data_IF_776496104448
#
_entry.id   IF_776496104448
#
_cell.length_a   1.000
_cell.length_b   1.000
_cell.length_c   1.000
_cell.angle_alpha   90.00
_cell.angle_beta   90.00
_cell.angle_gamma   90.00
#
_symmetry.space_group_name_H-M   'P 1'
#
loop_
_entity.id
_entity.type
_entity.pdbx_description
1 polymer ?
#
# COMPACT_ATOMS: atom_id res chain seq x y z
N UNK A 1 18.25 -2.17 9.75
CA UNK A 1 17.96 -1.28 8.87
C UNK A 1 16.84 -1.04 9.96
N UNK A 2 15.66 -1.84 10.89
CA UNK A 2 14.44 -1.80 11.73
C UNK A 2 14.74 -0.13 12.22
N UNK A 3 16.05 -0.32 13.26
CA UNK A 3 16.64 0.85 13.95
C UNK A 3 16.28 2.27 13.22
N UNK A 4 16.94 2.37 12.24
CA UNK A 4 16.73 3.92 11.07
C UNK A 4 15.49 3.90 10.58
N UNK A 5 14.52 2.68 10.05
CA UNK A 5 12.93 3.12 10.11
C UNK A 5 12.15 3.97 11.22
N UNK A 6 12.65 3.02 12.40
CA UNK A 6 12.29 3.74 14.03
C UNK A 6 12.49 4.91 13.96
N UNK A 7 13.60 5.30 13.86
CA UNK A 7 14.11 6.76 14.41
C UNK A 7 13.44 7.55 13.46
N UNK A 8 13.47 7.16 11.96
CA UNK A 8 12.83 8.29 11.22
C UNK A 8 11.49 8.51 11.04
N UNK A 9 10.66 7.35 11.78
CA UNK A 9 9.36 7.45 11.98
C UNK A 9 8.76 8.50 13.29
N UNK A 10 9.91 8.12 14.33
CA UNK A 10 9.91 9.21 15.64
C UNK A 10 10.28 10.47 15.02
N UNK A 11 11.00 10.69 14.44
CA UNK A 11 11.03 12.39 14.25
C UNK A 11 10.24 12.97 13.09
N UNK A 12 9.51 11.68 12.49
CA UNK A 12 8.52 12.21 11.63
C UNK A 12 7.59 12.51 12.39
N UNK A 13 6.96 11.85 13.45
CA UNK A 13 6.35 12.37 14.31
C UNK A 13 6.20 13.13 15.33
N UNK A 14 7.79 13.87 15.80
CA UNK A 14 8.06 14.69 16.67
C UNK A 14 7.66 15.79 15.34
N UNK A 15 8.20 16.18 13.94
CA UNK A 15 7.45 16.93 13.16
C UNK A 15 6.59 16.99 12.85
N UNK A 16 5.70 16.26 13.03
CA UNK A 16 4.31 16.20 12.47
C UNK A 16 3.27 16.93 13.90
N UNK A 17 3.70 17.12 15.19
CA UNK A 17 3.16 18.45 16.16
C UNK A 17 3.90 19.28 15.49
N UNK A 18 4.89 20.03 15.49
CA UNK A 18 4.88 21.18 14.93
C UNK A 18 5.15 21.79 13.37
N UNK A 19 4.45 21.06 12.30
CA UNK A 19 4.39 21.28 11.03
C UNK A 19 3.84 22.52 10.95
N UNK A 20 2.81 22.97 11.88
CA UNK A 20 2.08 24.36 11.33
C UNK A 20 3.28 25.50 11.95
N UNK A 21 3.99 25.34 12.79
CA UNK A 21 5.32 25.91 13.26
C UNK A 21 6.32 25.87 12.04
N UNK A 22 6.97 24.90 11.70
CA UNK A 22 8.24 25.32 10.74
C UNK A 22 7.50 26.13 9.36
N UNK A 23 8.42 26.74 8.89
CA UNK A 23 8.64 27.47 7.86
C UNK A 23 8.41 26.95 6.99
N UNK A 24 7.69 26.51 5.72
CA UNK A 24 7.47 25.71 4.44
C UNK A 24 8.84 25.22 4.16
N UNK A 25 10.07 26.07 3.70
CA UNK A 25 11.14 25.76 3.56
C UNK A 25 11.85 24.93 4.25
N UNK A 26 11.85 24.89 5.73
CA UNK A 26 12.28 23.82 6.38
C UNK A 26 11.95 22.24 6.24
N UNK A 27 10.25 22.56 6.18
CA UNK A 27 9.27 21.59 5.66
C UNK A 27 9.81 20.77 4.50
N UNK A 28 10.04 21.32 3.73
CA UNK A 28 10.39 20.87 2.45
C UNK A 28 12.08 20.30 2.10
N UNK A 29 12.63 20.92 3.20
CA UNK A 29 14.54 20.81 3.20
C UNK A 29 14.37 19.24 4.12
N UNK A 30 13.78 19.56 4.94
CA UNK A 30 13.69 17.66 5.77
C UNK A 30 12.87 16.74 5.11
N UNK A 31 11.63 16.77 4.72
CA UNK A 31 10.83 16.12 3.80
C UNK A 31 12.04 15.04 2.86
N UNK A 32 12.61 16.44 1.98
CA UNK A 32 13.57 15.65 0.72
C UNK A 32 14.74 15.20 1.21
N UNK A 33 15.22 15.52 2.71
CA UNK A 33 15.94 14.56 3.40
C UNK A 33 15.90 13.10 3.86
N UNK A 34 14.45 12.96 4.23
CA UNK A 34 14.09 11.71 4.45
C UNK A 34 13.82 11.03 3.43
N UNK A 35 13.73 12.08 2.25
CA UNK A 35 13.26 10.96 1.14
C UNK A 35 14.69 10.28 0.65
N UNK A 36 15.87 11.27 0.35
CA UNK A 36 17.41 10.36 0.45
C UNK A 36 17.62 9.66 1.38
N UNK A 37 17.34 9.44 2.66
CA UNK A 37 17.66 8.52 3.53
C UNK A 37 16.88 7.23 3.31
N UNK A 38 15.33 7.48 2.88
CA UNK A 38 14.62 5.85 2.87
C UNK A 38 15.09 5.49 1.18
N UNK A 39 15.54 6.27 0.19
CA UNK A 39 15.80 5.64 -1.18
C UNK A 39 17.29 4.99 -0.95
N UNK A 40 18.57 5.28 0.43
CA UNK A 40 19.12 4.72 0.71
C UNK A 40 19.30 3.75 0.99
N UNK A 41 18.20 3.56 2.01
CA UNK A 41 17.94 2.04 2.85
C UNK A 41 17.27 1.27 2.18
N UNK A 42 15.95 2.00 1.52
CA UNK A 42 15.53 0.80 0.85
C UNK A 42 16.61 -0.35 -0.34
N UNK A 43 17.18 0.85 -1.01
CA UNK A 43 18.30 0.64 -2.08
C UNK A 43 20.13 -0.24 -2.05
N UNK A 44 20.05 0.12 -0.58
CA UNK A 44 20.87 -0.51 -0.08
C UNK A 44 20.80 -1.61 1.68
N UNK A 45 19.63 -1.77 1.25
CA UNK A 45 19.49 -2.88 2.19
C UNK A 45 20.01 -4.37 2.06
N UNK A 46 20.05 -5.09 2.77
CA UNK A 46 20.72 -6.47 3.06
C UNK A 46 19.97 -7.19 2.42
N UNK A 47 19.92 -8.27 1.09
CA UNK A 47 19.39 -9.54 0.86
C UNK A 47 19.21 -10.34 1.37
N UNK A 48 18.10 -10.95 1.44
CA UNK A 48 17.30 -11.73 2.61
C UNK A 48 16.88 -10.82 3.60
N UNK A 49 17.23 -9.74 3.70
CA UNK A 49 16.72 -8.65 5.04
C UNK A 49 14.75 -9.27 4.81
N UNK A 50 14.71 -9.36 3.73
CA UNK A 50 12.37 -9.73 3.45
C UNK A 50 12.44 -10.56 2.57
N UNK A 51 10.94 -11.42 2.31
CA UNK A 51 11.19 -12.39 1.59
C UNK A 51 11.65 -12.57 -0.04
N UNK A 52 11.43 -11.32 -0.37
CA UNK A 52 11.47 -11.16 -2.05
C UNK A 52 12.91 -10.74 -2.27
N UNK A 53 13.82 -10.19 -1.64
CA UNK A 53 14.95 -9.77 -2.14
C UNK A 53 16.10 -10.79 -2.41
N UNK A 54 15.90 -11.76 -1.97
CA UNK A 54 16.58 -12.81 -2.64
C UNK A 54 16.34 -13.42 -3.92
N UNK A 55 14.70 -13.21 -4.20
CA UNK A 55 14.04 -14.01 -5.40
C UNK A 55 14.88 -12.58 -6.64
N UNK A 56 14.75 -11.52 -6.30
CA UNK A 56 14.96 -10.43 -7.06
C UNK A 56 16.44 -10.14 -6.88
N UNK A 57 17.07 -10.16 -6.31
CA UNK A 57 18.31 -10.62 -6.72
C UNK A 57 19.08 -11.52 -7.36
N UNK A 58 18.56 -12.85 -7.58
CA UNK A 58 18.76 -13.99 -8.47
C UNK A 58 18.04 -13.88 -9.55
N UNK A 59 17.19 -13.33 -9.98
CA UNK A 59 16.22 -12.89 -11.07
C UNK A 59 17.10 -11.46 -11.90
N UNK A 60 17.81 -10.59 -11.19
CA UNK A 60 18.64 -9.58 -11.64
C UNK A 60 19.73 -10.30 -12.58
N UNK A 61 20.47 -11.28 -11.72
CA UNK A 61 21.55 -12.38 -12.14
C UNK A 61 21.44 -13.05 -13.32
N UNK A 62 19.96 -13.32 -13.38
CA UNK A 62 19.71 -14.78 -14.50
C UNK A 62 18.67 -13.80 -15.26
N UNK A 63 18.63 -13.04 -15.84
CA UNK A 63 17.48 -12.11 -15.75
C UNK A 63 17.48 -12.64 -17.87
N UNK A 64 18.62 -13.12 -18.15
CA UNK A 64 18.53 -13.56 -19.42
C UNK A 64 18.14 -15.09 -19.88
N UNK A 65 18.01 -15.58 -18.55
CA UNK A 65 17.65 -16.99 -18.36
C UNK A 65 15.95 -17.27 -19.05
N UNK A 66 15.34 -17.99 -19.71
CA UNK A 66 13.97 -18.22 -19.88
C UNK A 66 13.15 -18.12 -18.91
N UNK A 67 13.93 -18.91 -18.28
CA UNK A 67 12.88 -19.36 -16.30
C UNK A 67 12.52 -18.20 -16.00
N UNK A 68 13.84 -17.26 -15.70
CA UNK A 68 14.08 -16.39 -14.34
C UNK A 68 13.03 -15.30 -15.28
N UNK A 69 12.95 -14.78 -16.46
CA UNK A 69 12.15 -13.97 -17.70
C UNK A 69 10.78 -14.24 -17.18
N UNK A 70 10.40 -15.48 -16.61
CA UNK A 70 9.27 -15.63 -17.04
C UNK A 70 8.43 -14.82 -15.51
N UNK A 71 9.36 -15.03 -14.16
CA UNK A 71 8.24 -14.83 -13.16
C UNK A 71 8.20 -13.09 -12.54
N UNK A 72 8.54 -12.65 -13.54
CA UNK A 72 8.63 -10.65 -13.42
C UNK A 72 8.24 -10.35 -14.64
N UNK A 73 7.98 -8.97 -14.80
CA UNK A 73 7.50 -8.48 -16.01
C UNK A 73 8.60 -7.71 -16.56
N UNK A 74 7.65 -7.92 -18.54
CA UNK A 74 9.15 -7.29 -18.80
C UNK A 74 10.09 -5.77 -18.78
N UNK A 75 9.04 -4.94 -17.67
CA UNK A 75 9.76 -3.69 -17.34
C UNK A 75 10.63 -4.21 -16.43
N UNK A 76 11.05 -4.98 -15.10
CA UNK A 76 11.97 -5.42 -14.78
C UNK A 76 12.92 -6.07 -15.87
N UNK A 77 13.12 -6.99 -16.54
CA UNK A 77 13.94 -7.61 -17.51
C UNK A 77 14.49 -6.14 -18.45
N UNK A 78 13.90 -5.44 -18.87
CA UNK A 78 14.39 -3.76 -19.31
C UNK A 78 15.19 -3.30 -18.72
N UNK A 79 14.67 -2.89 -17.63
CA UNK A 79 15.47 -2.05 -16.33
C UNK A 79 16.95 -3.14 -15.76
N UNK A 80 17.02 -4.37 -15.56
CA UNK A 80 17.70 -5.07 -15.76
C UNK A 80 19.13 -5.27 -16.80
N UNK A 81 18.38 -5.04 -17.73
CA UNK A 81 19.37 -5.26 -19.14
C UNK A 81 20.39 -4.19 -19.16
N UNK A 82 19.67 -2.62 -18.97
CA UNK A 82 19.98 -1.98 -18.95
C UNK A 82 21.15 -1.43 -17.73
N UNK A 83 21.05 -1.98 -16.34
CA UNK A 83 22.05 -1.83 -15.10
C UNK A 83 22.69 -2.89 -15.38
N UNK A 84 22.48 -4.01 -15.77
CA UNK A 84 23.91 -4.95 -16.17
C UNK A 84 24.80 -4.72 -17.14
N UNK A 85 24.49 -3.31 -17.60
CA UNK A 85 25.91 -3.14 -18.92
C UNK A 85 26.89 -2.29 -18.39
N UNK A 86 26.27 -2.14 -16.85
CA UNK A 86 27.13 -1.17 -15.75
C UNK A 86 27.76 -1.69 -14.36
N UNK A 87 26.58 -2.79 -14.04
CA UNK A 87 27.21 -3.50 -12.36
C UNK A 87 26.20 -4.33 -12.50
N UNK A 88 26.96 -5.86 -12.47
CA UNK A 88 26.10 -7.27 -11.88
C UNK A 88 25.68 -7.46 -10.60
N UNK A 89 25.87 -5.92 -9.60
CA UNK A 89 25.39 -5.74 -7.94
C UNK A 89 24.23 -5.65 -8.36
N UNK A 90 23.33 -6.58 -7.85
CA UNK A 90 21.57 -6.81 -7.61
C UNK A 90 21.70 -5.21 -6.42
N UNK A 91 22.14 -4.56 -5.97
CA UNK A 91 21.75 -3.29 -5.18
C UNK A 91 21.31 -2.21 -6.52
N UNK A 92 22.06 -2.05 -7.52
CA UNK A 92 21.42 -1.48 -8.78
C UNK A 92 20.22 -1.26 -9.00
N UNK A 93 19.32 -2.77 -9.13
CA UNK A 93 17.91 -2.74 -9.50
C UNK A 93 16.93 -2.05 -7.96
N UNK A 94 17.43 -2.43 -6.86
CA UNK A 94 16.86 -2.17 -5.73
C UNK A 94 17.17 -0.66 -5.46
N UNK A 95 17.81 -0.08 -6.14
CA UNK A 95 18.29 1.84 -6.21
C UNK A 95 17.22 2.33 -6.95
N UNK A 96 16.89 1.50 -8.02
CA UNK A 96 16.26 2.42 -9.04
C UNK A 96 14.67 1.95 -8.56
N UNK A 97 14.42 1.34 -8.35
CA UNK A 97 12.75 1.08 -7.80
C UNK A 97 12.55 1.69 -6.62
N UNK A 98 14.04 1.71 -6.13
CA UNK A 98 13.93 2.77 -4.71
C UNK A 98 13.75 4.19 -5.09
N UNK A 99 14.93 4.73 -5.90
CA UNK A 99 14.84 5.83 -6.64
C UNK A 99 13.33 6.58 -7.01
N UNK A 100 12.88 5.89 -8.27
CA UNK A 100 11.61 6.34 -8.33
C UNK A 100 10.50 5.65 -7.51
N UNK A 101 10.15 4.52 -6.39
CA UNK A 101 9.25 4.75 -5.88
C UNK A 101 8.72 5.68 -4.87
N UNK A 102 10.32 5.79 -4.33
CA UNK A 102 10.05 6.86 -3.03
C UNK A 102 10.12 7.89 -3.69
N UNK A 103 10.54 8.22 -4.68
CA UNK A 103 10.36 10.20 -5.33
C UNK A 103 8.61 10.54 -5.60
N UNK A 104 8.45 9.58 -6.23
CA UNK A 104 7.46 9.12 -6.78
C UNK A 104 6.02 9.71 -5.81
N UNK A 105 5.99 8.58 -4.66
CA UNK A 105 5.35 8.76 -3.42
C UNK A 105 5.49 10.17 -2.95
N UNK A 106 7.09 10.58 -2.47
CA UNK A 106 6.88 11.87 -1.79
C UNK A 106 6.62 13.59 -2.78
N UNK A 107 6.57 13.09 -3.85
CA UNK A 107 6.20 14.05 -4.94
C UNK A 107 4.28 13.53 -4.56
N UNK A 108 3.60 12.96 -4.89
CA UNK A 108 2.18 12.54 -4.79
C UNK A 108 1.80 12.93 -3.42
N UNK A 109 2.56 13.12 -2.31
CA UNK A 109 1.93 13.27 -0.96
C UNK A 109 1.48 15.16 -0.98
N UNK A 110 2.88 15.58 -1.98
CA UNK A 110 2.86 17.30 -1.93
C UNK A 110 1.83 17.59 -2.67
N UNK A 111 1.26 16.23 -3.64
CA UNK A 111 -0.08 17.42 -4.47
C UNK A 111 -1.18 16.70 -3.26
N UNK A 112 -1.39 16.06 -2.51
CA UNK A 112 -2.46 16.24 -1.50
C UNK A 112 -2.47 17.00 -0.64
N UNK A 113 -1.25 17.52 0.18
CA UNK A 113 -1.96 18.63 1.43
C UNK A 113 -0.11 18.88 2.02
N UNK A 114 0.05 19.76 1.76
CA UNK A 114 1.48 20.25 2.30
C UNK A 114 1.56 20.66 3.86
N UNK A 115 0.56 20.88 4.51
CA UNK A 115 0.06 20.84 5.98
C UNK A 115 0.30 19.24 6.63
N UNK A 116 0.62 18.34 5.96
CA UNK A 116 -0.10 17.39 6.55
C UNK A 116 1.99 16.35 5.77
N UNK A 117 2.78 16.55 5.57
CA UNK A 117 3.81 16.43 4.71
C UNK A 117 4.41 14.87 5.70
N UNK A 118 4.57 15.24 7.10
CA UNK A 118 4.88 14.52 8.10
C UNK A 118 4.02 13.39 8.33
N UNK A 119 2.49 13.60 8.51
CA UNK A 119 1.85 12.96 8.83
C UNK A 119 1.78 11.59 7.71
N UNK A 120 1.66 12.22 6.48
CA UNK A 120 1.69 11.27 5.49
C UNK A 120 3.07 10.19 5.55
N UNK A 121 4.16 10.88 5.61
CA UNK A 121 5.10 10.50 5.91
C UNK A 121 5.60 9.36 6.98
N UNK A 122 4.65 9.63 8.02
CA UNK A 122 4.11 8.36 9.24
C UNK A 122 3.76 7.45 8.62
N UNK A 123 2.88 7.70 7.89
CA UNK A 123 1.14 6.67 7.22
C UNK A 123 2.02 5.84 6.33
N UNK A 124 3.00 6.44 5.67
CA UNK A 124 4.10 5.68 4.89
C UNK A 124 5.31 4.71 5.33
N UNK A 125 5.38 5.47 6.66
CA UNK A 125 6.59 4.57 6.85
C UNK A 125 5.82 3.23 7.83
N UNK A 126 5.14 4.06 8.53
CA UNK A 126 4.34 2.32 9.60
C UNK A 126 3.96 1.23 8.53
N UNK A 127 3.45 1.16 7.15
CA UNK A 127 3.45 -0.05 7.03
C UNK A 127 3.96 0.29 4.97
N UNK A 128 3.54 0.92 4.30
CA UNK A 128 3.69 0.70 2.91
C UNK A 128 5.10 1.16 2.42
N UNK A 129 5.86 1.69 3.05
CA UNK A 129 7.48 1.74 3.54
C UNK A 129 8.18 0.14 3.21
N UNK A 130 7.98 -0.53 4.32
CA UNK A 130 8.31 -2.10 3.76
C UNK A 130 7.86 -2.91 2.90
N UNK A 131 6.06 -3.01 2.91
CA UNK A 131 5.65 -3.69 1.64
C UNK A 131 5.91 -3.51 0.93
N UNK A 132 5.85 -2.64 0.46
CA UNK A 132 5.62 -1.60 -1.08
C UNK A 132 7.35 -1.46 -1.66
N UNK A 133 8.10 -1.00 -0.97
CA UNK A 133 9.42 0.07 -2.15
C UNK A 133 10.16 -1.26 -1.22
N UNK A 134 10.60 -1.55 0.34
CA UNK A 134 11.40 -2.46 0.12
C UNK A 134 11.17 -4.07 -0.25
N UNK A 135 10.03 -4.73 0.38
CA UNK A 135 9.46 -6.05 -0.04
C UNK A 135 8.88 -6.13 -1.56
N UNK A 136 8.24 -5.81 -1.56
CA UNK A 136 7.39 -5.61 -3.78
C UNK A 136 7.93 -4.08 -4.28
N UNK A 137 9.22 -4.59 -4.24
CA UNK A 137 9.70 -3.36 -5.03
C UNK A 137 9.01 -2.83 -6.41
N UNK A 138 8.47 -3.33 -6.81
CA UNK A 138 7.65 -3.27 -8.47
C UNK A 138 6.43 -2.71 -7.81
N UNK A 139 5.67 -2.92 -7.16
CA UNK A 139 4.70 -2.20 -6.40
C UNK A 139 5.04 -1.20 -5.63
N UNK A 140 6.00 -0.89 -5.60
CA UNK A 140 6.57 0.74 -4.90
C UNK A 140 6.30 1.47 -6.05
N UNK A 141 6.87 1.27 -7.13
CA UNK A 141 6.28 2.53 -8.31
C UNK A 141 4.60 2.65 -8.56
N UNK A 142 4.21 1.57 -8.82
CA UNK A 142 2.97 1.23 -9.21
C UNK A 142 1.68 2.08 -7.83
N UNK A 143 2.17 1.62 -6.41
CA UNK A 143 1.45 2.47 -5.46
C UNK A 143 1.66 3.88 -5.83
N UNK A 144 2.48 4.98 -6.03
CA UNK A 144 2.71 5.49 -6.30
C UNK A 144 1.90 6.62 -6.97
N UNK A 145 2.15 5.54 -8.85
CA UNK A 145 1.33 5.82 -9.94
C UNK A 145 0.04 6.21 -9.15
N UNK A 146 -0.35 5.06 -8.52
CA UNK A 146 -2.26 4.98 -7.99
C UNK A 146 -2.16 5.97 -7.20
N UNK A 147 -1.36 6.48 -6.27
CA UNK A 147 -1.54 7.98 -5.30
C UNK A 147 -1.83 8.75 -6.64
N UNK A 148 -0.95 9.40 -7.56
CA UNK A 148 -1.59 10.30 -8.39
C UNK A 148 -2.46 10.30 -8.93
N UNK A 149 -3.13 9.10 -10.03
CA UNK A 149 -4.12 8.56 -10.17
C UNK A 149 -5.42 8.61 -9.69
N UNK A 150 -5.21 9.06 -8.16
CA UNK A 150 -6.47 9.31 -7.40
C UNK A 150 -6.56 10.59 -7.35
N UNK A 151 -5.22 11.54 -7.00
CA UNK A 151 -5.38 13.15 -7.09
C UNK A 151 -5.72 13.10 -8.57
N UNK A 152 -5.34 13.23 -9.89
CA UNK A 152 -5.82 13.36 -10.91
C UNK A 152 -7.36 13.23 -11.24
N UNK A 153 -7.73 11.85 -10.85
CA UNK A 153 -9.88 11.76 -10.44
C UNK A 153 -9.74 13.33 -9.96
N UNK A 154 -9.46 13.17 -8.91
CA UNK A 154 -9.88 14.72 -7.94
C UNK A 154 -10.24 15.58 -9.08
N UNK A 155 -9.11 15.93 -9.16
CA UNK A 155 -8.60 17.32 -10.62
C UNK A 155 -9.67 17.40 -11.65
N UNK A 156 -10.66 16.05 -12.14
CA UNK A 156 -11.28 15.85 -13.57
C UNK A 156 -10.40 15.34 -14.21
N UNK A 157 -9.25 15.10 -14.07
CA UNK A 157 -8.00 14.50 -15.29
C UNK A 157 -8.26 13.64 -15.91
N UNK A 158 -9.38 12.57 -15.66
CA UNK A 158 -9.40 10.96 -16.01
C UNK A 158 -8.43 10.34 -17.08
N UNK A 159 -7.79 11.00 -17.98
CA UNK A 159 -7.28 10.40 -18.85
C UNK A 159 -6.01 10.20 -18.16
N UNK A 160 -5.12 11.29 -17.57
CA UNK A 160 -3.64 11.14 -16.86
C UNK A 160 -4.18 9.84 -15.59
N UNK A 161 -5.01 9.75 -15.09
CA UNK A 161 -5.17 9.10 -14.34
C UNK A 161 -5.35 7.38 -14.57
N UNK A 162 -5.76 7.36 -16.16
CA UNK A 162 -6.16 6.09 -16.65
C UNK A 162 -4.60 5.99 -17.43
N UNK A 163 -3.61 7.15 -18.02
CA UNK A 163 -2.45 7.16 -17.88
C UNK A 163 -1.64 6.05 -17.18
N UNK A 164 -1.28 6.87 -15.93
CA UNK A 164 -0.36 6.95 -14.39
C UNK A 164 -1.29 4.85 -13.89
N UNK A 165 -2.54 4.60 -14.43
CA UNK A 165 -2.30 3.06 -14.08
C UNK A 165 -2.35 2.71 -14.88
N UNK A 166 -2.10 2.55 -16.07
CA UNK A 166 -1.03 2.04 -17.21
C UNK A 166 0.26 1.80 -17.06
N UNK A 167 1.00 2.88 -17.14
CA UNK A 167 2.58 2.87 -16.69
C UNK A 167 2.39 2.09 -15.22
N UNK A 168 1.64 2.23 -14.36
CA UNK A 168 2.18 1.14 -13.53
C UNK A 168 1.87 -0.10 -13.29
N UNK A 169 0.95 -0.33 -14.12
CA UNK A 169 0.78 -1.82 -14.94
C UNK A 169 2.17 -2.54 -15.78
N UNK A 170 2.48 -1.76 -15.95
CA UNK A 170 4.12 -1.95 -16.67
C UNK A 170 4.89 -2.32 -15.91
N UNK A 171 5.01 -1.99 -14.85
CA UNK A 171 5.90 -2.39 -13.50
C UNK A 171 5.57 -3.32 -12.88
N UNK A 172 4.51 -3.13 -12.81
CA UNK A 172 3.33 -4.92 -12.37
C UNK A 172 1.88 -4.97 -12.48
N UNK A 173 1.78 -6.16 -12.89
CA UNK A 173 0.49 -6.39 -13.92
C UNK A 173 -0.82 -6.28 -12.91
N UNK A 174 -0.79 -6.75 -11.44
CA UNK A 174 -2.20 -5.62 -10.51
C UNK A 174 -2.32 -4.70 -10.91
N UNK A 175 -2.15 -3.54 -11.18
CA UNK A 175 -1.97 -2.44 -11.52
C UNK A 175 -3.28 -2.30 -12.15
N UNK A 176 -3.78 -3.01 -13.02
CA UNK A 176 -4.69 -3.41 -13.75
C UNK A 176 -6.37 -3.49 -13.07
N UNK A 177 -6.26 -3.95 -11.97
CA UNK A 177 -7.37 -3.94 -10.75
C UNK A 177 -7.55 -2.27 -10.45
N UNK A 178 -6.94 -1.54 -10.62
CA UNK A 178 -7.05 0.10 -10.30
C UNK A 178 -7.69 0.60 -11.18
N UNK A 179 -8.19 0.10 -12.20
CA UNK A 179 -8.86 0.34 -13.77
C UNK A 179 -10.68 0.84 -12.86
N UNK A 180 -11.56 0.34 -11.94
CA UNK A 180 -12.60 0.95 -11.78
C UNK A 180 -12.66 1.78 -11.38
N UNK A 181 -11.80 2.29 -10.17
CA UNK A 181 -11.43 3.97 -9.47
C UNK A 181 -11.63 4.86 -10.88
N UNK A 182 -11.49 4.85 -11.54
CA UNK A 182 -11.63 5.70 -12.96
C UNK A 182 -13.20 6.13 -13.07
N UNK A 183 -14.05 5.42 -12.47
CA UNK A 183 -15.49 5.37 -12.90
C UNK A 183 -16.39 6.00 -11.35
N UNK A 184 -15.01 6.25 -9.84
CA UNK A 184 -15.49 6.69 -8.85
C UNK A 184 -15.69 8.00 -9.10
N UNK A 185 -16.82 9.19 -8.41
CA UNK A 185 -17.35 9.86 -8.41
C UNK A 185 -16.52 11.13 -7.00
N UNK A 186 -16.08 12.22 -7.67
CA UNK A 186 -15.97 12.84 -6.25
C UNK A 186 -17.19 13.99 -6.16
N UNK A 187 -17.57 13.52 -5.25
CA UNK A 187 -18.53 14.02 -4.37
C UNK A 187 -18.54 13.48 -2.91
N UNK A 188 -19.34 14.34 -2.27
CA UNK A 188 -19.75 14.11 -0.81
C UNK A 188 -20.64 13.10 -0.46
N UNK A 189 -20.52 12.25 0.47
CA UNK A 189 -21.13 11.34 0.32
C UNK A 189 -22.44 11.34 0.92
N UNK A 190 -23.42 10.90 0.47
CA UNK A 190 -25.11 11.21 0.90
C UNK A 190 -24.88 9.61 1.68
N UNK A 191 -26.07 10.24 2.43
CA UNK A 191 -26.33 9.22 3.54
C UNK A 191 -26.52 7.42 2.93
N UNK A 192 -26.92 7.22 2.14
CA UNK A 192 -27.80 6.01 1.01
C UNK A 192 -26.08 5.90 0.69
N UNK A 193 -25.30 6.63 0.19
CA UNK A 193 -23.94 5.86 0.17
C UNK A 193 -22.78 5.43 1.29
N UNK A 194 -23.02 6.36 2.41
CA UNK A 194 -22.59 6.07 3.54
C UNK A 194 -23.21 4.37 4.16
N UNK A 195 -24.51 4.16 4.02
CA UNK A 195 -24.96 3.17 4.86
C UNK A 195 -24.74 2.03 3.46
N UNK A 196 -24.54 2.22 2.29
CA UNK A 196 -24.35 1.43 1.31
C UNK A 196 -22.79 0.43 1.37
N UNK A 197 -21.68 1.82 0.99
CA UNK A 197 -20.17 1.17 1.84
C UNK A 197 -19.93 0.37 3.05
N UNK A 198 -20.70 0.98 4.14
CA UNK A 198 -20.39 0.48 5.26
C UNK A 198 -21.37 -0.78 5.51
N UNK A 199 -22.52 -1.31 4.70
CA UNK A 199 -23.14 -2.73 4.70
C UNK A 199 -22.35 -3.19 3.54
N UNK A 200 -21.49 -2.95 2.30
CA UNK A 200 -20.75 -3.52 1.57
C UNK A 200 -19.43 -4.24 2.33
N UNK A 201 -18.95 -3.13 2.98
CA UNK A 201 -17.78 -4.03 4.05
C UNK A 201 -18.01 -4.67 5.09
N UNK A 202 -19.05 -5.06 5.68
CA UNK A 202 -19.49 -5.72 6.57
C UNK A 202 -20.25 -6.97 6.13
N UNK A 203 -20.96 -6.93 5.07
CA UNK A 203 -21.33 -7.84 4.49
C UNK A 203 -20.04 -8.61 3.59
N UNK A 204 -19.43 -8.06 3.52
CA UNK A 204 -18.28 -9.17 3.00
C UNK A 204 -17.25 -10.36 3.88
N UNK A 205 -17.45 -9.55 5.54
CA UNK A 205 -17.01 -10.56 6.58
C UNK A 205 -17.86 -11.59 6.74
N UNK A 206 -19.21 -11.28 5.96
CA UNK A 206 -20.20 -12.96 6.03
C UNK A 206 -20.03 -13.43 4.91
N UNK A 207 -19.50 -12.94 3.91
CA UNK A 207 -18.64 -13.84 2.54
C UNK A 207 -17.60 -14.45 3.19
N UNK A 208 -16.84 -14.10 3.75
CA UNK A 208 -15.59 -14.63 4.10
C UNK A 208 -15.86 -15.79 5.45
N UNK A 209 -16.81 -15.54 6.31
CA UNK A 209 -16.89 -16.62 7.15
C UNK A 209 -17.68 -17.89 6.63
N UNK A 210 -18.38 -17.42 5.08
CA UNK A 210 -19.28 -18.83 4.47
C UNK A 210 -18.22 -20.10 4.12
N UNK A 211 -16.91 -19.54 4.55
CA UNK A 211 -16.04 -20.64 3.39
C UNK A 211 -15.93 -20.79 2.25
N UNK A 212 -15.72 -21.68 1.57
CA UNK A 212 -15.21 -21.88 0.30
C UNK A 212 -16.59 -21.75 -0.61
N UNK A 213 -17.27 -21.68 -0.12
CA UNK A 213 -18.74 -21.06 -1.02
C UNK A 213 -18.71 -20.28 -2.71
N UNK A 214 -18.08 -19.26 -2.50
CA UNK A 214 -17.44 -18.53 -3.58
C UNK A 214 -16.67 -19.45 -4.49
N UNK A 215 -15.85 -20.08 -3.60
CA UNK A 215 -14.55 -20.83 -4.36
C UNK A 215 -15.03 -21.63 -5.12
N UNK A 216 -16.49 -22.49 -4.82
CA UNK A 216 -16.57 -23.39 -5.29
C UNK A 216 -17.40 -23.16 -6.98
N UNK A 217 -18.35 -21.90 -6.77
CA UNK A 217 -19.02 -21.01 -7.64
C UNK A 217 -17.77 -20.75 -8.88
N UNK A 218 -16.80 -20.16 -8.55
CA UNK A 218 -15.58 -19.91 -9.47
C UNK A 218 -14.30 -20.83 -10.08
N UNK A 219 -14.47 -22.48 -9.32
CA UNK A 219 -13.78 -23.11 -9.56
C UNK A 219 -14.63 -23.88 -10.88
N UNK A 220 -15.66 -23.80 -11.19
CA UNK A 220 -16.66 -24.30 -12.16
C UNK A 220 -16.24 -23.16 -13.85
N UNK A 221 -15.28 -22.04 -13.38
CA UNK A 221 -15.45 -21.40 -14.90
C UNK A 221 -14.44 -21.93 -15.39
N UNK A 222 -14.51 -21.58 -16.65
CA UNK A 222 -13.00 -22.14 -17.84
C UNK A 222 -12.04 -21.00 -17.48
N UNK A 223 -10.67 -21.74 -17.46
CA UNK A 223 -9.62 -20.28 -17.11
C UNK A 223 -9.44 -20.46 -15.78
N UNK A 224 -10.43 -19.70 -15.38
CA UNK A 224 -10.74 -19.21 -13.44
C UNK A 224 -10.28 -20.70 -12.97
N UNK A 225 -11.00 -21.71 -13.23
CA UNK A 225 -11.20 -22.42 -12.53
C UNK A 225 -9.49 -23.15 -12.15
N UNK A 226 -9.12 -23.79 -13.55
CA UNK A 226 -7.56 -23.93 -13.92
C UNK A 226 -6.72 -23.23 -12.96
N UNK A 227 -6.43 -21.75 -12.62
CA UNK A 227 -5.62 -21.08 -12.02
C UNK A 227 -6.01 -21.00 -10.91
N UNK A 228 -7.36 -21.58 -10.44
CA UNK A 228 -7.46 -21.96 -8.90
C UNK A 228 -7.11 -22.78 -8.37
N UNK A 229 -7.15 -23.91 -8.90
CA UNK A 229 -6.63 -24.89 -8.69
C UNK A 229 -4.89 -25.18 -8.74
N UNK A 230 -4.54 -24.45 -9.18
CA UNK A 230 -2.91 -24.40 -9.37
C UNK A 230 -2.77 -23.30 -8.04
N UNK A 231 -3.54 -22.50 -7.59
CA UNK A 231 -2.89 -21.73 -6.39
C UNK A 231 -3.24 -22.93 -5.26
N UNK A 232 -4.38 -23.41 -4.96
CA UNK A 232 -4.85 -24.59 -4.17
C UNK A 232 -3.66 -25.55 -3.94
N UNK A 233 -3.23 -26.28 -5.15
CA UNK A 233 -1.88 -27.39 -4.59
C UNK A 233 -0.57 -26.65 -4.51
N UNK A 234 -0.87 -25.24 -5.18
CA UNK A 234 0.67 -25.01 -4.22
C UNK A 234 0.63 -24.27 -2.83
N UNK A 235 -0.70 -24.21 -2.28
CA UNK A 235 -1.37 -23.74 -1.13
C UNK A 235 -1.04 -25.47 -0.06
N UNK A 236 -1.53 -26.35 -0.85
CA UNK A 236 -1.27 -27.65 -0.58
C UNK A 236 0.57 -28.62 0.11
N UNK A 237 1.49 -27.89 -1.08
CA UNK A 237 2.53 -28.17 -1.01
C UNK A 237 2.98 -27.23 -0.25
N UNK A 238 2.90 -26.60 0.78
CA UNK A 238 2.95 -25.14 1.19
C UNK A 238 4.04 -24.10 0.93
N UNK A 239 3.79 -24.26 -0.83
CA UNK A 239 4.23 -23.27 -1.56
C UNK A 239 4.02 -21.35 -1.42
N UNK A 240 2.26 -21.80 -0.73
CA UNK A 240 1.29 -20.73 -0.76
C UNK A 240 0.83 -20.71 0.54
N UNK A 241 0.67 -19.52 0.86
CA UNK A 241 -0.01 -19.52 2.13
C UNK A 241 -1.49 -20.42 1.67
N UNK A 242 -2.23 -21.10 2.98
CA UNK A 242 -3.90 -22.05 2.64
C UNK A 242 -4.42 -20.84 2.81
N UNK A 243 -4.33 -19.81 3.72
CA UNK A 243 -6.05 -18.59 4.12
C UNK A 243 -5.01 -17.90 4.56
N UNK A 244 -6.11 -16.36 4.26
CA UNK A 244 -6.70 -15.82 5.16
C UNK A 244 -7.86 -15.49 5.95
N UNK A 245 -7.61 -14.89 6.80
CA UNK A 245 -7.99 -15.00 8.27
C UNK A 245 -9.08 -13.10 8.60
N UNK A 246 -10.09 -12.82 7.75
CA UNK A 246 -11.32 -12.24 7.24
C UNK A 246 -11.19 -11.83 9.13
N UNK A 247 -11.11 -12.19 10.29
CA UNK A 247 -11.43 -11.79 11.14
C UNK A 247 -9.74 -11.39 12.32
N UNK A 248 -9.28 -11.31 11.29
CA UNK A 248 -7.91 -10.78 11.61
C UNK A 248 -7.44 -9.34 12.73
N UNK A 249 -7.21 -9.60 13.69
CA UNK A 249 -6.96 -7.93 14.64
C UNK A 249 -6.79 -7.22 13.44
N UNK A 250 -5.77 -6.92 12.61
CA UNK A 250 -5.42 -6.26 11.65
C UNK A 250 -6.40 -5.55 10.39
N UNK A 251 -7.23 -6.58 10.21
CA UNK A 251 -8.26 -6.45 9.51
C UNK A 251 -9.42 -5.65 10.09
N UNK A 252 -9.67 -6.46 11.36
CA UNK A 252 -11.13 -5.88 11.66
C UNK A 252 -11.07 -4.32 12.86
N UNK A 253 -9.42 -4.03 13.00
CA UNK A 253 -9.10 -2.77 13.06
C UNK A 253 -9.24 -1.80 12.18
N UNK A 254 -8.68 -2.33 10.67
CA UNK A 254 -9.21 -1.44 9.89
C UNK A 254 -10.45 -1.15 9.26
N UNK A 255 -11.27 -2.47 9.35
CA UNK A 255 -12.74 -1.97 9.53
C UNK A 255 -13.40 -1.10 10.31
N UNK A 256 -12.58 -1.13 11.56
CA UNK A 256 -13.56 -0.17 12.57
C UNK A 256 -13.05 1.04 12.27
N UNK A 257 -11.49 1.56 11.70
CA UNK A 257 -11.49 2.96 11.53
C UNK A 257 -11.93 2.87 10.24
N UNK A 258 -12.56 2.29 9.30
CA UNK A 258 -13.13 2.71 7.64
C UNK A 258 -14.53 3.26 8.23
N UNK A 259 -15.50 2.76 9.55
CA UNK A 259 -16.62 3.13 10.28
C UNK A 259 -16.43 4.07 10.93
N UNK A 260 -15.27 4.23 11.75
CA UNK A 260 -15.03 5.89 12.44
C UNK A 260 -14.77 6.86 10.88
N UNK A 261 -13.97 6.82 10.06
CA UNK A 261 -13.93 7.64 9.10
C UNK A 261 -15.14 8.04 8.08
N UNK A 262 -15.90 6.31 7.86
CA UNK A 262 -17.27 6.98 7.49
C UNK A 262 -18.77 8.13 8.30
N UNK A 263 -18.51 7.63 9.44
CA UNK A 263 -18.75 8.66 10.25
C UNK A 263 -18.95 10.09 10.37
N UNK A 264 -17.34 10.06 10.65
CA UNK A 264 -16.81 12.19 10.51
C UNK A 264 -16.78 12.21 8.93
N UNK A 265 -17.35 11.69 7.83
CA UNK A 265 -17.08 11.84 6.30
C UNK A 265 -17.02 13.44 5.75
N UNK A 266 -18.18 13.97 6.80
CA UNK A 266 -18.72 15.34 6.31
C UNK A 266 -17.62 16.33 6.87
N UNK A 267 -17.65 16.20 8.05
CA UNK A 267 -16.18 17.24 8.31
C UNK A 267 -14.96 16.96 7.76
N UNK A 268 -14.85 15.81 7.45
CA UNK A 268 -13.46 15.64 6.71
C UNK A 268 -13.44 15.98 5.12
N UNK A 269 -14.50 16.12 5.00
CA UNK A 269 -14.64 16.26 3.25
C UNK A 269 -14.85 17.83 2.99
N UNK A 270 -15.36 18.91 4.05
CA UNK A 270 -14.59 20.18 4.62
C UNK A 270 -13.87 20.43 4.52
N UNK A 271 -12.36 19.47 4.54
CA UNK A 271 -10.89 20.15 4.76
C UNK A 271 -10.16 19.19 3.93
N UNK A 272 -10.63 18.42 3.20
CA UNK A 272 -9.91 17.47 2.25
C UNK A 272 -10.98 17.12 1.03
N UNK A 273 -11.07 17.79 -0.05
CA UNK A 273 -11.79 17.37 -1.31
C UNK A 273 -11.28 15.87 -2.27
N UNK A 274 -9.88 15.46 -1.66
CA UNK A 274 -9.80 13.85 -2.18
C UNK A 274 -10.46 12.70 -1.24
N UNK A 275 -11.31 13.01 -0.08
CA UNK A 275 -11.71 12.07 1.06
C UNK A 275 -12.99 11.10 0.31
N UNK A 276 -13.49 12.00 -0.39
CA UNK A 276 -14.28 10.96 -1.15
C UNK A 276 -14.22 10.04 -1.67
N UNK A 277 -12.80 10.01 -2.75
CA UNK A 277 -12.41 8.84 -3.42
C UNK A 277 -11.34 7.77 -2.59
N UNK A 278 -11.02 9.12 -1.54
CA UNK A 278 -9.56 8.31 -0.43
C UNK A 278 -10.81 6.77 0.02
N UNK A 279 -11.72 7.19 0.69
CA UNK A 279 -12.42 6.47 1.17
C UNK A 279 -13.32 5.46 0.56
N UNK A 280 -14.07 5.53 -0.67
CA UNK A 280 -14.33 4.42 -1.41
C UNK A 280 -13.13 3.64 -1.81
N UNK A 281 -11.78 3.80 -2.16
CA UNK A 281 -11.01 3.16 -2.34
C UNK A 281 -10.41 2.25 -1.20
N UNK A 282 -10.64 2.71 -0.22
CA UNK A 282 -10.10 2.08 1.13
C UNK A 282 -10.95 0.69 1.09
N UNK A 283 -12.69 0.98 1.05
CA UNK A 283 -13.64 0.54 1.00
C UNK A 283 -13.09 -0.89 0.14
N UNK A 284 -13.08 -0.65 -1.05
CA UNK A 284 -12.50 -1.58 -2.17
C UNK A 284 -11.51 -3.04 -1.45
N UNK A 285 -10.16 -1.94 -0.77
CA UNK A 285 -9.33 -2.58 -0.38
C UNK A 285 -9.56 -3.69 0.51
N UNK A 286 -10.86 -3.09 1.63
CA UNK A 286 -11.36 -3.96 2.63
C UNK A 286 -12.30 -5.04 1.85
N UNK A 287 -12.90 -5.18 0.92
CA UNK A 287 -13.64 -6.01 0.51
C UNK A 287 -13.02 -7.05 -0.09
N UNK A 288 -12.12 -6.65 -0.83
CA UNK A 288 -10.73 -7.57 -1.71
C UNK A 288 -10.39 -8.41 -0.71
N UNK A 289 -9.89 -7.89 0.24
CA UNK A 289 -8.92 -8.85 1.39
C UNK A 289 -9.79 -10.07 1.31
N UNK A 290 -11.08 -9.97 1.93
CA UNK A 290 -12.30 -10.92 2.40
C UNK A 290 -12.95 -11.54 1.33
N UNK A 291 -13.02 -11.03 0.34
CA UNK A 291 -13.92 -11.77 -0.85
C UNK A 291 -13.33 -12.56 -1.89
N UNK A 292 -11.45 -12.04 -1.56
CA UNK A 292 -10.60 -12.91 -2.42
C UNK A 292 -10.00 -13.61 -1.38
N UNK A 293 -10.20 -14.02 -0.45
CA UNK A 293 -9.76 -14.61 0.66
C UNK A 293 -9.30 -15.97 0.47
N UNK A 294 -9.54 -16.80 -0.73
CA UNK A 294 -10.05 -17.88 -1.29
C UNK A 294 -8.44 -18.05 -2.28
N UNK A 295 -7.80 -17.07 -2.42
CA UNK A 295 -6.82 -16.98 -2.72
C UNK A 295 -6.04 -15.70 -1.92
N UNK A 296 -5.15 -16.73 -1.23
CA UNK A 296 -4.52 -15.13 -0.22
C UNK A 296 -3.39 -14.25 -0.91
N UNK A 297 -2.81 -14.98 -1.42
CA UNK A 297 -1.50 -13.95 -2.11
C UNK A 297 -2.26 -12.81 -2.82
N UNK A 298 -3.25 -13.17 -3.80
CA UNK A 298 -3.87 -12.28 -4.87
C UNK A 298 -4.65 -11.23 -3.84
N UNK A 299 -5.78 -12.01 -2.50
CA UNK A 299 -6.23 -10.69 -1.88
C UNK A 299 -5.42 -9.93 -1.18
N UNK A 300 -4.63 -10.57 -0.80
CA UNK A 300 -3.36 -9.79 -0.12
C UNK A 300 -2.89 -8.75 -1.12
N UNK A 301 -2.20 -8.74 -2.08
CA UNK A 301 -1.79 -7.86 -2.81
C UNK A 301 -2.81 -7.07 -3.61
N UNK A 302 -3.75 -7.30 -3.67
CA UNK A 302 -4.94 -6.48 -4.25
C UNK A 302 -5.16 -5.38 -3.48
N UNK A 303 -5.57 -6.23 -2.25
CA UNK A 303 -6.06 -5.46 -0.96
C UNK A 303 -5.16 -3.98 -0.26
N UNK A 304 -3.69 -4.68 -0.03
CA UNK A 304 -2.59 -3.70 0.12
C UNK A 304 -2.20 -2.64 -0.69
N UNK A 305 -2.54 -3.10 -2.41
CA UNK A 305 -2.78 -1.85 -3.15
C UNK A 305 -3.79 -1.18 -3.39
N UNK A 306 -4.96 -1.52 -2.95
CA UNK A 306 -6.04 -0.26 -2.90
C UNK A 306 -6.20 0.24 -1.63
N UNK A 307 -5.29 -0.39 -0.67
CA UNK A 307 -5.09 0.51 1.03
C UNK A 307 -3.62 1.22 0.98
N UNK A 308 -3.04 1.29 0.08
CA UNK A 308 -2.10 2.62 0.03
C UNK A 308 -2.95 4.00 0.15
N UNK A 309 -4.05 4.24 -0.12
CA UNK A 309 -4.95 5.44 -0.06
C UNK A 309 -5.24 5.54 1.42
N UNK A 310 -5.12 4.65 2.12
CA UNK A 310 -4.72 4.94 3.81
C UNK A 310 -3.81 5.95 4.09
N UNK A 311 -2.30 6.17 3.25
CA UNK A 311 -1.82 6.80 3.60
C UNK A 311 -2.14 8.51 3.70
N UNK A 312 -2.84 8.61 3.06
CA UNK A 312 -3.56 10.09 3.18
C UNK A 312 -4.37 10.16 4.07
N UNK A 313 -5.45 8.93 3.47
CA UNK A 313 -6.78 9.23 4.54
C UNK A 313 -6.63 8.90 5.93
N UNK A 314 -5.67 8.03 6.95
CA UNK A 314 -6.11 8.36 8.05
C UNK A 314 -5.13 9.85 8.62
N UNK A 315 -4.23 10.26 7.58
CA UNK A 315 -4.17 11.77 7.92
C UNK A 315 -5.03 12.35 8.68
N UNK A 316 -6.16 12.29 7.82
CA UNK A 316 -7.21 12.97 7.48
C UNK A 316 -8.26 12.78 9.31
N UNK A 317 -7.84 11.85 9.87
CA UNK A 317 -8.05 11.33 11.53
C UNK A 317 -8.07 13.19 12.02
N UNK A 318 -7.02 13.90 11.95
CA UNK A 318 -6.57 15.13 12.04
C UNK A 318 -7.71 15.93 12.84
N UNK A 319 -8.86 16.13 11.52
CA UNK A 319 -9.70 16.56 11.27
C UNK A 319 -11.05 16.51 12.24
N UNK A 320 -10.94 15.17 12.74
CA UNK A 320 -11.96 14.74 13.57
C UNK A 320 -12.16 15.19 15.15
N UNK A 321 -10.95 15.28 15.86
CA UNK A 321 -10.52 15.95 16.85
C UNK A 321 -9.79 17.36 17.46
N UNK A 322 -9.82 17.55 18.55
CA UNK A 322 -9.86 18.90 19.06
C UNK A 322 -9.39 18.62 20.90
N UNK A 323 -8.28 19.45 20.65
CA UNK A 323 -7.00 20.12 19.68
C UNK A 323 -6.51 19.02 18.97
N UNK A 324 -5.55 19.71 18.26
CA UNK A 324 -5.05 19.45 17.04
C UNK A 324 -3.95 18.47 17.81
N UNK A 325 -3.28 18.80 18.65
CA UNK A 325 -2.64 17.91 19.16
C UNK A 325 -2.70 16.67 19.72
N UNK A 326 -4.12 16.58 19.92
CA UNK A 326 -4.69 15.69 20.59
C UNK A 326 -4.65 14.47 19.72
N UNK A 327 -5.13 15.69 18.52
CA UNK A 327 -5.88 14.50 16.93
C UNK A 327 -4.26 13.53 16.27
N UNK A 328 -3.65 14.73 16.40
CA UNK A 328 -2.03 14.25 15.98
C UNK A 328 -1.42 13.15 16.78
N UNK A 329 -1.47 13.17 18.38
CA UNK A 329 -1.03 12.43 19.37
C UNK A 329 -1.90 10.49 18.64
N UNK A 330 -3.95 11.13 18.52
CA UNK A 330 -4.21 9.38 18.44
C UNK A 330 -4.03 8.88 17.10
N UNK A 331 -3.62 9.91 16.27
CA UNK A 331 -3.26 9.73 14.36
C UNK A 331 -1.82 9.00 14.63
N UNK A 332 -1.15 9.09 15.66
CA UNK A 332 0.39 8.58 15.62
C UNK A 332 0.17 7.11 16.15
N UNK A 333 -0.49 7.16 17.20
CA UNK A 333 -0.87 5.70 17.84
C UNK A 333 -1.19 4.52 16.64
N UNK A 334 -2.32 5.38 15.89
CA UNK A 334 -2.85 4.01 15.04
C UNK A 334 -1.79 4.02 14.17
N UNK A 335 -1.02 4.63 13.86
CA UNK A 335 0.36 4.49 12.95
C UNK A 335 1.16 3.77 13.33
N UNK A 336 1.33 4.06 14.90
CA UNK A 336 2.67 2.85 15.64
C UNK A 336 1.86 1.33 15.56
N UNK A 337 0.19 1.26 15.34
CA UNK A 337 -0.06 -0.11 15.53
C UNK A 337 -0.07 -0.44 14.29
N UNK A 338 -0.01 -0.16 13.05
CA UNK A 338 0.25 -0.26 11.69
C UNK A 338 1.85 -0.75 11.66
N UNK A 339 2.51 0.52 12.54
CA UNK A 339 4.51 0.01 12.31
C UNK A 339 4.93 -1.37 12.87
N UNK A 340 3.83 -2.14 13.51
CA UNK A 340 4.13 -3.13 14.41
C UNK A 340 3.97 -4.07 13.51
N UNK A 341 3.16 -4.09 12.42
CA UNK A 341 2.71 -5.46 11.33
C UNK A 341 3.63 -4.74 10.33
N UNK A 342 4.14 -3.89 10.08
CA UNK A 342 5.04 -3.59 8.73
C UNK A 342 6.05 -4.33 8.78
N UNK A 343 6.96 -4.05 10.32
CA UNK A 343 7.92 -4.41 10.44
C UNK A 343 8.08 -5.85 10.81
N UNK A 344 7.26 -6.64 11.13
CA UNK A 344 6.99 -8.06 10.61
C UNK A 344 7.68 -8.70 9.82
N UNK A 345 7.77 -8.04 8.65
CA UNK A 345 8.13 -8.30 7.22
C UNK A 345 9.47 -8.31 6.64
N UNK A 346 10.26 -8.35 8.22
CA UNK A 346 11.66 -7.65 7.82
C UNK A 346 11.61 -8.34 9.39
N UNK A 347 11.39 -9.37 9.75
CA UNK A 347 11.48 -9.41 10.88
C UNK A 347 11.97 -9.01 12.21
N UNK A 348 11.34 -7.86 12.70
CA UNK A 348 11.30 -7.20 13.54
C UNK A 348 9.80 -6.71 14.17
N UNK A 349 9.49 -7.48 15.35
CA UNK A 349 8.42 -7.52 15.74
C UNK A 349 9.25 -6.61 17.23
N UNK A 350 7.69 -5.24 16.97
CA UNK A 350 8.25 -3.83 18.03
C UNK A 350 7.02 -4.34 19.16
N UNK A 351 6.10 -4.88 18.84
CA UNK A 351 5.30 -4.60 20.13
C UNK A 351 4.85 -5.87 20.33
N UNK A 352 4.42 -6.92 19.37
CA UNK A 352 4.14 -8.88 19.20
C UNK A 352 4.11 -8.98 18.22
N UNK A 353 4.22 -10.30 18.43
CA UNK A 353 4.24 -11.18 16.93
C UNK A 353 2.64 -11.53 17.10
N UNK A 354 2.57 -11.33 15.70
CA UNK A 354 1.43 -11.73 14.92
C UNK A 354 1.30 -13.32 14.67
N UNK A 355 -0.06 -14.54 14.93
CA UNK A 355 0.11 -15.82 14.93
C UNK A 355 -0.04 -15.73 13.60
N UNK A 356 1.13 -16.81 12.80
CA UNK A 356 1.36 -16.55 11.24
C UNK A 356 2.10 -16.10 10.47
N UNK A 357 3.08 -14.94 11.37
CA UNK A 357 4.42 -14.36 10.64
C UNK A 357 5.86 -15.65 10.86
N UNK A 358 5.86 -17.16 11.39
CA UNK A 358 7.10 -17.54 11.05
C UNK A 358 7.08 -18.14 9.75
#
# INVERSE_FOLDING_TARGET
MAYLILVIFILSCLLAFFEDLLPKKYQYSLFFFFGICLILMCGLKEIGLDPDSDTYAQTYRSYYEEESSKEVEGSFILIATILNFFTDDPHAIFLFYALFGVSLKLFAFSRYDNKRLFLFLVFYLSYFYVVHDMMQIRTGILSALYLLAIHEIVEGRRWLAFLYIVIGSFFHVSGLVLLPILFFRNKPLSVVEKFIWTGVVIFSLVVSASGGTVFDYLIEIPYVGEKLTLYQQAADVGMANSTINGFGVFHLISIALFVYLIFFSDAITEEDHHYPILIKTYACGLVFYTVLGFIPDLAARVSFLYRTATIILLADIVFTIKPRWTAVAVTELIALFYLNYGLQFIHFPLLWKTAGAD
#
